data_IF_770595062358
#
_entry.id   IF_770595062358
#
_cell.length_a   1.000
_cell.length_b   1.000
_cell.length_c   1.000
_cell.angle_alpha   90.00
_cell.angle_beta   90.00
_cell.angle_gamma   90.00
#
_symmetry.space_group_name_H-M   'P 1'
#
loop_
_entity.id
_entity.type
_entity.pdbx_description
1 polymer ?
#
# COMPACT_ATOMS: atom_id res chain seq x y z
N UNK A 1 -10.52 9.48 17.71
CA UNK A 1 -10.33 8.33 18.25
C UNK A 1 -11.16 7.28 18.18
N UNK A 2 -10.73 5.98 18.37
CA UNK A 2 -11.07 4.91 18.87
C UNK A 2 -11.42 4.09 20.21
N UNK A 3 -12.83 4.67 20.82
CA UNK A 3 -13.26 4.15 22.15
C UNK A 3 -12.65 2.82 22.91
N UNK A 4 -11.59 2.81 22.65
CA UNK A 4 -10.85 1.27 22.96
C UNK A 4 -9.32 1.85 23.17
N UNK A 5 -8.59 0.88 24.05
CA UNK A 5 -7.25 1.18 24.53
C UNK A 5 -6.38 0.34 23.41
N UNK A 6 -5.24 1.22 23.32
CA UNK A 6 -4.08 0.62 21.61
C UNK A 6 -4.20 -1.11 22.32
N UNK A 7 -3.73 -1.24 23.56
CA UNK A 7 -3.34 -2.24 23.88
C UNK A 7 -4.28 -3.74 24.15
N UNK A 8 -5.52 -3.15 24.24
CA UNK A 8 -7.11 -3.90 23.53
C UNK A 8 -6.96 -4.35 22.11
N UNK A 9 -7.04 -3.17 21.78
CA UNK A 9 -7.01 -3.04 19.89
C UNK A 9 -5.62 -4.06 19.71
N UNK A 10 -4.47 -4.13 19.87
CA UNK A 10 -3.61 -4.90 19.38
C UNK A 10 -3.63 -6.47 20.07
N UNK A 11 -4.17 -6.72 21.51
CA UNK A 11 -4.79 -8.08 21.56
C UNK A 11 -5.62 -8.59 21.04
N UNK A 12 -6.52 -7.83 20.47
CA UNK A 12 -8.13 -8.43 19.48
C UNK A 12 -7.27 -9.09 18.90
N UNK A 13 -6.77 -8.03 17.82
CA UNK A 13 -6.39 -7.91 16.57
C UNK A 13 -5.50 -8.94 16.37
N UNK A 14 -4.27 -9.31 17.26
CA UNK A 14 -3.46 -10.54 17.59
C UNK A 14 -4.33 -12.27 17.60
N UNK A 15 -5.07 -12.03 18.05
CA UNK A 15 -5.33 -13.51 19.11
C UNK A 15 -6.66 -13.69 17.29
N UNK A 16 -7.40 -12.49 16.17
CA UNK A 16 -8.00 -12.94 15.48
C UNK A 16 -7.39 -13.07 14.32
N UNK A 17 -6.11 -12.42 14.19
CA UNK A 17 -5.28 -12.25 12.73
C UNK A 17 -3.93 -13.26 12.70
N UNK A 18 -3.61 -13.56 13.92
CA UNK A 18 -2.29 -13.79 14.34
C UNK A 18 -1.18 -12.55 13.87
N UNK A 19 -1.13 -11.41 13.38
CA UNK A 19 -0.95 -10.21 12.80
C UNK A 19 -0.62 -9.06 13.87
N UNK A 20 0.20 -8.01 14.00
CA UNK A 20 0.07 -7.06 14.42
C UNK A 20 -0.78 -6.06 14.05
N UNK A 21 -1.46 -5.36 14.45
CA UNK A 21 -1.80 -4.13 14.14
C UNK A 21 -1.30 -3.69 12.67
N UNK A 22 0.25 -3.33 13.39
CA UNK A 22 0.95 -2.66 11.94
C UNK A 22 1.18 -3.40 11.23
N UNK A 23 0.99 -5.00 11.02
CA UNK A 23 1.77 -5.59 9.64
C UNK A 23 0.47 -5.33 9.46
N UNK A 24 -0.78 -5.75 9.60
CA UNK A 24 -2.26 -5.63 9.02
C UNK A 24 -1.41 -4.37 8.15
N UNK A 25 -1.77 -2.99 8.59
CA UNK A 25 -1.51 -1.88 7.79
C UNK A 25 -0.56 -2.18 6.88
N UNK A 26 0.42 -1.77 6.96
CA UNK A 26 1.31 -2.55 5.80
C UNK A 26 0.86 -3.64 4.95
N UNK A 27 0.24 -4.32 5.56
CA UNK A 27 -0.15 -5.49 4.26
C UNK A 27 -1.56 -4.51 3.49
N UNK A 28 -2.09 -3.98 3.84
CA UNK A 28 -3.20 -3.01 3.38
C UNK A 28 -2.60 -1.73 2.80
N UNK A 29 -1.97 -1.09 3.21
CA UNK A 29 -1.08 -0.25 1.96
C UNK A 29 -0.06 -0.70 1.19
N UNK A 30 0.22 -1.70 1.03
CA UNK A 30 0.94 -2.78 0.00
C UNK A 30 -0.04 -3.22 -1.04
N UNK A 31 -1.32 -3.55 -0.88
CA UNK A 31 -2.22 -3.56 -1.12
C UNK A 31 -2.72 -2.73 -2.60
N UNK A 32 -2.95 -1.67 -1.75
CA UNK A 32 -3.45 -0.58 -2.30
C UNK A 32 -2.07 0.65 -3.38
N UNK A 33 -1.19 0.10 -3.29
CA UNK A 33 0.19 0.14 -3.73
C UNK A 33 -0.30 -0.40 -5.15
N UNK A 34 0.05 -1.55 -5.09
CA UNK A 34 -0.36 -2.29 -6.53
C UNK A 34 -1.50 -2.35 -7.02
N UNK A 35 -2.87 -2.70 -6.50
CA UNK A 35 -3.82 -1.29 -6.75
C UNK A 35 -3.59 -0.23 -8.14
N UNK A 36 -3.19 0.87 -6.68
CA UNK A 36 -2.79 1.60 -7.61
C UNK A 36 -1.81 1.80 -9.13
N UNK A 37 -1.12 0.88 -8.51
CA UNK A 37 0.26 1.08 -9.83
C UNK A 37 -0.41 0.52 -10.98
N UNK A 38 -1.08 -0.58 -10.80
CA UNK A 38 -1.97 -1.81 -12.29
C UNK A 38 -3.11 -1.03 -12.72
N UNK A 39 -4.13 -0.87 -11.89
CA UNK A 39 -5.14 0.23 -12.13
C UNK A 39 -5.38 1.50 -12.54
N UNK A 40 -4.05 2.46 -12.43
CA UNK A 40 -4.49 3.91 -12.94
C UNK A 40 -3.21 4.21 -13.53
N UNK A 41 -3.21 5.67 -13.94
CA UNK A 41 -2.38 5.76 -14.71
C UNK A 41 -1.32 6.60 -14.12
N UNK A 42 -1.57 7.04 -12.69
CA UNK A 42 -0.92 7.95 -12.05
C UNK A 42 0.86 7.78 -12.24
N UNK A 43 1.75 8.49 -11.97
CA UNK A 43 3.40 8.31 -11.49
C UNK A 43 3.42 7.37 -10.31
N UNK A 44 4.86 7.28 -10.20
CA UNK A 44 4.86 6.52 -9.01
C UNK A 44 5.39 7.73 -7.77
N UNK A 45 5.53 8.96 -8.04
CA UNK A 45 5.42 9.95 -7.25
C UNK A 45 3.85 10.10 -7.06
N UNK A 46 2.68 10.39 -7.93
CA UNK A 46 1.43 10.80 -7.10
C UNK A 46 0.78 9.44 -6.35
N UNK A 47 1.14 8.29 -6.82
CA UNK A 47 0.73 7.59 -5.61
C UNK A 47 1.48 7.38 -4.46
N UNK A 48 2.94 8.16 -4.39
CA UNK A 48 3.46 8.21 -2.94
C UNK A 48 2.85 9.01 -2.12
N UNK A 49 2.28 10.16 -2.83
CA UNK A 49 1.68 11.69 -2.29
C UNK A 49 0.41 10.71 -1.54
N UNK A 50 -0.22 10.11 -2.53
CA UNK A 50 -1.84 9.70 -2.58
C UNK A 50 -2.03 8.82 -1.35
N UNK A 51 -0.95 7.77 -1.15
CA UNK A 51 -0.47 6.44 -0.12
C UNK A 51 0.13 7.85 1.33
N UNK A 52 -0.05 8.89 1.24
CA UNK A 52 0.90 9.54 2.45
C UNK A 52 2.48 9.71 2.51
N UNK A 53 2.83 8.98 1.93
CA UNK A 53 4.42 9.03 1.70
C UNK A 53 5.11 10.48 1.70
N UNK A 54 6.29 10.85 2.49
CA UNK A 54 6.96 12.41 1.97
C UNK A 54 6.90 12.50 0.69
N UNK A 55 7.65 11.22 0.07
CA UNK A 55 8.15 11.17 -1.30
C UNK A 55 8.56 9.79 -2.00
N UNK A 56 8.70 9.67 -3.30
CA UNK A 56 8.96 8.38 -4.07
C UNK A 56 9.96 8.12 -3.51
N UNK A 57 10.79 8.13 -2.92
CA UNK A 57 12.37 7.25 -2.84
C UNK A 57 11.73 6.51 -1.38
N UNK A 58 11.19 7.14 -0.64
CA UNK A 58 10.43 6.46 0.33
C UNK A 58 9.60 5.36 0.45
N UNK A 59 8.81 6.15 -0.61
CA UNK A 59 7.49 4.86 -0.83
C UNK A 59 8.11 3.50 -1.45
N UNK A 60 9.15 3.86 -2.61
CA UNK A 60 9.74 3.11 -3.55
C UNK A 60 10.34 1.92 -2.68
N UNK A 61 11.58 2.44 -1.53
CA UNK A 61 11.82 1.60 -0.31
C UNK A 61 11.09 1.10 0.40
N UNK A 62 9.87 1.37 0.88
CA UNK A 62 8.91 0.85 1.58
C UNK A 62 8.42 -0.53 0.47
N UNK A 63 7.66 -0.12 -0.75
CA UNK A 63 6.89 -1.09 -1.47
C UNK A 63 8.08 -2.22 -1.63
N UNK A 64 9.22 -1.54 -2.21
CA UNK A 64 10.21 -2.98 -2.58
C UNK A 64 10.97 -4.03 -1.37
N UNK A 65 10.75 -3.65 -0.40
CA UNK A 65 10.84 -3.97 1.56
C UNK A 65 9.82 -5.18 1.85
N UNK A 66 8.74 -4.87 1.18
CA UNK A 66 7.81 -5.83 0.96
C UNK A 66 6.91 -6.44 -0.11
N UNK A 67 7.36 -6.22 -1.10
CA UNK A 67 7.03 -6.91 -2.40
C UNK A 67 8.37 -7.43 -3.16
N UNK A 68 9.20 -7.08 -2.71
CA UNK A 68 11.03 -7.68 -3.42
C UNK A 68 11.49 -6.89 -4.50
N UNK A 69 10.65 -5.88 -5.26
CA UNK A 69 11.13 -5.22 -6.09
C UNK A 69 10.61 -3.78 -6.19
N UNK A 70 10.86 -2.86 -7.17
CA UNK A 70 10.43 -1.32 -7.32
C UNK A 70 8.95 -1.29 -7.71
N UNK A 71 8.24 -0.31 -7.00
CA UNK A 71 6.89 -0.24 -8.04
C UNK A 71 7.05 -0.14 -9.20
N UNK A 72 8.35 0.76 -10.46
CA UNK A 72 8.60 0.92 -11.57
C UNK A 72 8.32 -0.48 -12.01
N UNK A 73 9.43 -1.55 -11.55
CA UNK A 73 9.39 -2.54 -11.87
C UNK A 73 8.48 -3.34 -12.25
N UNK A 74 7.39 -3.39 -10.76
CA UNK A 74 6.47 -3.94 -10.72
C UNK A 74 5.24 -3.49 -11.98
N UNK A 75 5.06 -2.33 -12.25
CA UNK A 75 4.62 -1.87 -13.14
C UNK A 75 4.64 -2.39 -14.64
N UNK A 76 6.26 -2.18 -14.63
CA UNK A 76 6.42 -2.64 -15.96
C UNK A 76 6.41 -4.51 -16.54
N UNK A 77 6.20 -5.72 -15.46
CA UNK A 77 6.12 -6.82 -15.27
C UNK A 77 4.38 -6.89 -15.46
N UNK A 78 3.76 -5.63 -14.57
CA UNK A 78 2.10 -5.92 -14.79
C UNK A 78 1.54 -5.25 -15.82
N UNK A 79 1.77 -4.32 -16.43
CA UNK A 79 1.28 -3.02 -17.25
C UNK A 79 0.56 -2.39 -16.62
N UNK A 80 0.13 -1.53 -17.34
CA UNK A 80 -1.35 -0.78 -17.22
C UNK A 80 -2.58 -1.44 -17.13
N UNK A 81 -3.56 -1.55 -16.68
CA UNK A 81 -4.77 -2.30 -16.78
C UNK A 81 -5.74 -1.40 -17.84
N UNK A 82 -6.46 -2.36 -18.90
CA UNK A 82 -7.28 -1.50 -19.84
C UNK A 82 -8.28 -1.08 -19.19
N UNK A 83 -8.63 -1.32 -17.69
CA UNK A 83 -9.89 -0.45 -17.32
C UNK A 83 -9.12 0.84 -16.17
N UNK A 84 -7.75 0.82 -16.67
CA UNK A 84 -6.88 1.96 -15.48
C UNK A 84 -8.03 3.56 -15.89
N UNK A 85 -8.76 3.70 -17.01
CA UNK A 85 -9.45 5.06 -17.24
C UNK A 85 -10.93 5.19 -16.45
N UNK A 86 -11.49 3.71 -15.84
CA UNK A 86 -12.02 3.56 -15.07
C UNK A 86 -11.97 4.30 -13.68
N UNK A 87 -10.43 4.48 -12.93
CA UNK A 87 -10.08 5.18 -11.81
C UNK A 87 -9.86 6.18 -11.43
N UNK A 88 -9.82 7.01 -13.20
CA UNK A 88 -10.25 8.23 -12.86
C UNK A 88 -10.77 8.77 -11.83
N UNK A 89 -10.67 8.82 -10.31
CA UNK A 89 -10.89 9.48 -9.71
C UNK A 89 -10.28 11.15 -9.56
#
# INVERSE_FOLDING_TARGET
>A
MLNISPNALSKKIKSRFNKTPSQIIQERVILEAKKQIHLTRKSIKEIAVELNFNDEFHFSKYFKKYTGISPTHFRKETGVSIVADLYKQ
#
